data_IF_757474577220
#
_entry.id   IF_757474577220
#
_cell.length_a   1.000
_cell.length_b   1.000
_cell.length_c   1.000
_cell.angle_alpha   90.00
_cell.angle_beta   90.00
_cell.angle_gamma   90.00
#
_symmetry.space_group_name_H-M   'P 1'
#
loop_
_entity.id
_entity.type
_entity.pdbx_description
1 polymer ?
#
# COMPACT_ATOMS: atom_id res chain seq x y z
N UNK A 1 54.28 -15.94 20.04
CA UNK A 1 52.92 -15.26 20.52
C UNK A 1 52.72 -16.70 21.20
N UNK A 2 52.18 -16.86 22.50
CA UNK A 2 51.89 -17.81 22.98
C UNK A 2 50.23 -18.08 22.52
N UNK A 3 49.87 -19.41 22.22
CA UNK A 3 48.83 -20.07 21.93
C UNK A 3 47.58 -19.11 22.36
N UNK A 4 47.57 -19.07 24.20
CA UNK A 4 46.60 -18.37 25.15
C UNK A 4 46.72 -17.30 24.67
N UNK A 5 47.59 -16.18 23.76
CA UNK A 5 47.73 -14.93 23.85
C UNK A 5 46.54 -14.67 22.44
N UNK A 6 47.17 -16.00 21.27
CA UNK A 6 46.46 -15.73 19.88
C UNK A 6 44.57 -15.96 20.38
N UNK A 7 44.60 -16.83 21.25
CA UNK A 7 43.11 -17.65 21.64
C UNK A 7 42.27 -16.20 22.06
N UNK A 8 42.70 -15.47 22.91
CA UNK A 8 42.24 -14.74 23.65
C UNK A 8 41.52 -13.31 22.41
N UNK A 9 42.62 -13.20 21.84
CA UNK A 9 42.43 -12.26 20.64
C UNK A 9 41.63 -12.75 19.89
N UNK A 10 41.64 -13.55 18.97
CA UNK A 10 40.28 -14.35 18.44
C UNK A 10 38.90 -14.26 18.89
N UNK A 11 38.97 -14.72 20.00
CA UNK A 11 37.55 -14.55 20.73
C UNK A 11 36.71 -12.91 21.31
N UNK A 12 38.14 -11.98 21.05
CA UNK A 12 37.41 -10.95 21.56
C UNK A 12 36.98 -10.04 20.15
N UNK A 13 37.85 -10.28 19.05
CA UNK A 13 37.25 -10.61 17.71
C UNK A 13 36.10 -10.43 17.12
N UNK A 14 35.58 -11.75 17.78
CA UNK A 14 35.08 -12.22 17.13
C UNK A 14 33.24 -11.78 18.20
N UNK A 15 33.17 -11.57 19.36
CA UNK A 15 32.57 -10.79 20.75
C UNK A 15 32.03 -9.10 19.31
N UNK A 16 33.39 -9.06 19.67
CA UNK A 16 33.05 -7.10 18.97
C UNK A 16 32.84 -7.28 17.22
N UNK A 17 32.33 -8.38 16.78
CA UNK A 17 31.99 -8.74 15.29
C UNK A 17 30.56 -8.80 15.80
N UNK A 18 30.30 -9.51 16.32
CA UNK A 18 28.55 -10.13 17.18
C UNK A 18 28.19 -8.96 17.19
N UNK A 19 28.89 -7.84 18.26
CA UNK A 19 28.14 -6.73 18.57
C UNK A 19 27.98 -5.88 17.88
N UNK A 20 28.70 -5.42 16.73
CA UNK A 20 28.75 -4.69 15.89
C UNK A 20 27.46 -5.02 14.51
N UNK A 21 27.30 -6.08 14.43
CA UNK A 21 26.09 -6.94 13.55
C UNK A 21 24.84 -6.69 14.34
N UNK A 22 24.61 -7.33 15.53
CA UNK A 22 23.94 -6.45 16.46
C UNK A 22 23.09 -5.33 16.80
N UNK A 23 24.45 -4.35 16.59
CA UNK A 23 23.99 -2.95 16.63
C UNK A 23 23.32 -2.40 15.35
N UNK A 24 23.93 -3.33 14.19
CA UNK A 24 23.59 -2.69 12.58
C UNK A 24 22.10 -3.55 12.34
N UNK A 25 21.90 -3.76 12.96
CA UNK A 25 20.30 -4.72 13.09
C UNK A 25 19.39 -3.74 13.45
N UNK A 26 19.52 -3.38 15.21
CA UNK A 26 18.91 -2.64 15.82
C UNK A 26 18.83 -1.22 14.97
N UNK A 27 19.96 -0.47 13.87
CA UNK A 27 19.38 0.52 13.91
C UNK A 27 18.84 0.69 12.45
N UNK A 28 18.75 -0.62 11.76
CA UNK A 28 17.72 -0.67 10.51
C UNK A 28 16.59 -0.77 11.01
N UNK A 29 15.78 -1.39 12.35
CA UNK A 29 14.91 -1.54 12.66
C UNK A 29 14.26 -0.48 13.06
N UNK A 30 15.07 0.75 13.32
CA UNK A 30 14.84 2.16 14.13
C UNK A 30 14.15 2.60 12.65
N UNK A 31 15.01 2.76 11.68
CA UNK A 31 14.67 3.85 9.93
C UNK A 31 13.31 3.36 9.81
N UNK A 32 13.04 2.91 9.81
CA UNK A 32 11.18 2.01 9.45
C UNK A 32 10.28 2.72 10.46
N UNK A 33 10.68 3.14 11.22
CA UNK A 33 9.58 4.39 12.25
C UNK A 33 9.74 5.33 11.97
N UNK A 34 10.84 6.35 11.28
CA UNK A 34 11.26 8.12 11.07
C UNK A 34 9.77 8.78 9.90
N UNK A 35 9.77 7.60 9.11
CA UNK A 35 8.61 8.26 7.89
C UNK A 35 7.30 7.86 8.30
N UNK A 36 6.75 8.25 9.70
CA UNK A 36 5.50 8.21 9.65
C UNK A 36 5.12 9.62 10.47
N UNK A 37 3.61 10.18 9.69
CA UNK A 37 4.10 11.71 10.00
C UNK A 37 3.48 11.99 11.66
N UNK A 38 4.65 12.62 12.30
CA UNK A 38 4.42 12.97 13.75
C UNK A 38 3.17 13.50 13.98
N UNK A 39 2.15 13.00 14.78
CA UNK A 39 1.55 13.91 15.71
C UNK A 39 -0.33 13.40 15.36
N UNK A 40 -0.54 12.62 14.37
CA UNK A 40 -2.09 11.94 13.89
C UNK A 40 -1.65 10.28 13.80
N UNK A 41 -2.34 9.67 14.84
CA UNK A 41 -2.71 8.50 14.09
C UNK A 41 -3.28 7.96 12.78
N UNK A 42 -2.46 8.01 12.40
CA UNK A 42 -2.84 7.51 10.14
C UNK A 42 -3.64 6.68 10.56
N UNK A 43 -4.44 6.32 9.95
CA UNK A 43 -5.40 5.16 9.50
C UNK A 43 -5.81 5.37 8.39
N UNK A 44 -6.16 4.20 8.00
CA UNK A 44 -6.56 4.13 6.72
C UNK A 44 -8.52 3.51 7.52
N UNK A 45 -9.55 4.88 6.92
CA UNK A 45 -11.10 3.83 7.49
C UNK A 45 -11.89 3.56 5.96
N UNK A 46 -12.22 2.29 6.34
CA UNK A 46 -12.86 1.44 5.48
C UNK A 46 -14.90 1.60 6.61
N UNK A 47 -15.60 1.99 5.36
CA UNK A 47 -16.74 2.12 5.84
C UNK A 47 -17.96 2.06 4.63
N UNK A 48 -18.94 2.87 4.94
CA UNK A 48 -20.02 3.10 4.03
C UNK A 48 -20.97 1.59 4.45
N UNK A 49 -21.24 1.10 2.90
CA UNK A 49 -22.11 -0.32 3.08
C UNK A 49 -21.26 -1.74 3.38
N UNK A 50 -20.73 -1.62 4.38
CA UNK A 50 -19.71 -2.86 5.00
C UNK A 50 -21.14 -3.47 6.55
N UNK A 51 -20.56 -4.13 7.26
CA UNK A 51 -20.76 -4.85 8.17
C UNK A 51 -20.16 -4.49 9.53
N UNK A 52 -18.67 -4.00 9.25
CA UNK A 52 -17.73 -4.28 10.20
C UNK A 52 -16.81 -3.16 9.35
N UNK A 53 -17.11 -1.43 9.94
CA UNK A 53 -16.45 -0.76 9.56
C UNK A 53 -14.94 -0.95 10.42
N UNK A 54 -13.58 -0.78 9.30
CA UNK A 54 -12.31 -0.71 10.08
C UNK A 54 -11.26 0.71 9.86
N UNK A 55 -10.39 0.65 11.00
CA UNK A 55 -9.84 1.66 11.41
C UNK A 55 -8.68 1.11 11.28
N UNK A 56 -7.65 0.92 10.79
CA UNK A 56 -6.70 -0.35 9.87
C UNK A 56 -4.85 1.43 10.50
N UNK A 57 -4.19 0.95 11.57
CA UNK A 57 -3.00 1.75 11.40
C UNK A 57 -2.50 1.29 10.18
N UNK A 58 -1.15 1.87 10.11
CA UNK A 58 -0.17 1.74 9.11
C UNK A 58 0.63 0.01 9.76
N UNK A 59 0.82 0.02 10.68
CA UNK A 59 1.07 -1.24 11.63
C UNK A 59 -0.09 -2.94 11.38
N UNK A 60 -1.01 -2.21 11.59
CA UNK A 60 -1.99 -3.34 11.26
C UNK A 60 -1.98 -3.95 9.89
N UNK A 61 -2.00 -2.82 8.92
CA UNK A 61 -1.30 -2.88 7.24
C UNK A 61 -0.48 -3.91 6.70
N UNK A 62 0.81 -3.78 7.38
CA UNK A 62 1.75 -4.50 7.60
C UNK A 62 1.97 -5.68 8.19
N UNK A 63 1.06 -6.35 9.16
CA UNK A 63 1.05 -7.82 9.23
C UNK A 63 0.06 -7.97 8.52
N UNK A 64 -0.56 -7.90 7.27
CA UNK A 64 -2.00 -8.63 7.02
C UNK A 64 -1.32 -9.16 5.98
N UNK A 65 -1.86 -10.40 5.25
CA UNK A 65 -0.90 -11.04 4.28
C UNK A 65 -0.67 -9.78 2.97
N UNK A 66 0.96 -10.23 2.69
CA UNK A 66 1.68 -9.51 1.47
C UNK A 66 1.05 -10.46 0.37
N UNK A 67 1.08 -9.45 -0.54
CA UNK A 67 0.72 -9.65 -1.89
C UNK A 67 1.79 -9.00 -2.73
N UNK A 68 2.37 -9.59 -3.85
CA UNK A 68 3.05 -8.51 -4.38
C UNK A 68 2.95 -8.93 -6.02
N UNK A 69 2.16 -7.58 -6.99
CA UNK A 69 2.00 -7.51 -8.17
C UNK A 69 3.17 -6.91 -9.11
N UNK A 70 3.23 -7.26 -10.03
CA UNK A 70 4.11 -6.57 -11.46
C UNK A 70 3.10 -5.56 -12.23
N UNK A 71 3.12 -4.50 -11.76
CA UNK A 71 2.52 -3.24 -13.31
C UNK A 71 3.05 -1.91 -13.28
N UNK A 72 2.42 -1.79 -14.51
CA UNK A 72 3.11 -0.90 -15.26
C UNK A 72 1.57 0.67 -14.54
N UNK A 73 1.80 1.57 -14.23
CA UNK A 73 1.20 3.05 -13.98
C UNK A 73 1.18 3.84 -15.02
N UNK A 74 0.13 4.15 -15.69
CA UNK A 74 0.68 5.34 -17.13
C UNK A 74 -0.47 6.00 -16.67
N UNK A 75 -0.46 7.39 -17.25
CA UNK A 75 -1.34 8.58 -17.23
C UNK A 75 -1.98 8.59 -18.74
N UNK A 76 -3.15 8.57 -18.80
CA UNK A 76 -4.19 8.90 -20.07
C UNK A 76 -3.88 10.26 -20.95
N UNK A 77 -3.20 11.16 -20.60
CA UNK A 77 -2.55 12.26 -21.23
C UNK A 77 -1.15 12.00 -21.70
N UNK A 78 -0.79 10.82 -21.37
CA UNK A 78 0.60 10.48 -21.90
C UNK A 78 0.76 8.87 -22.00
N UNK A 79 -0.38 8.15 -23.08
CA UNK A 79 -0.34 6.48 -22.79
C UNK A 79 0.59 5.88 -23.20
N UNK A 80 1.71 6.60 -24.19
CA UNK A 80 2.80 5.62 -24.69
C UNK A 80 4.28 5.33 -23.56
N UNK A 81 4.17 5.77 -22.31
CA UNK A 81 5.14 5.76 -21.49
C UNK A 81 4.62 5.12 -19.92
N UNK A 82 4.97 4.13 -19.85
CA UNK A 82 4.77 4.43 -18.37
C UNK A 82 5.20 5.17 -17.07
N UNK A 83 4.60 5.78 -16.44
CA UNK A 83 4.95 6.86 -15.51
C UNK A 83 6.04 6.16 -14.50
N UNK A 84 5.76 5.06 -13.94
CA UNK A 84 5.97 3.91 -12.57
C UNK A 84 5.80 2.71 -13.39
N UNK A 85 6.70 1.58 -12.93
CA UNK A 85 6.53 0.24 -13.37
C UNK A 85 7.37 -0.84 -12.30
N UNK A 86 6.83 -1.51 -12.08
CA UNK A 86 7.75 -2.52 -11.14
C UNK A 86 6.88 -3.62 -10.14
N UNK A 87 7.54 -4.25 -9.05
CA UNK A 87 6.61 -5.30 -8.20
C UNK A 87 6.48 -4.05 -7.08
N UNK A 88 4.78 -4.23 -7.24
CA UNK A 88 4.01 -3.32 -6.00
C UNK A 88 3.72 -4.58 -5.41
N UNK A 89 4.02 -4.18 -3.60
CA UNK A 89 3.80 -5.05 -2.82
C UNK A 89 2.89 -4.51 -1.87
N UNK A 90 1.77 -5.22 -1.11
CA UNK A 90 1.28 -4.69 0.20
C UNK A 90 0.09 -5.95 0.03
N UNK A 91 -1.15 -5.18 0.82
CA UNK A 91 -2.36 -6.65 0.98
C UNK A 91 -3.52 -6.02 -0.21
N UNK A 92 -4.32 -7.25 -0.86
CA UNK A 92 -5.21 -7.37 -1.22
C UNK A 92 -6.14 -6.37 -0.80
N UNK A 93 -6.74 -5.72 -2.07
CA UNK A 93 -7.99 -5.07 -1.63
C UNK A 93 -9.40 -5.90 -1.48
N UNK A 94 -9.44 -7.07 -1.73
CA UNK A 94 -10.66 -7.88 -1.42
C UNK A 94 -10.22 -8.17 -0.05
N UNK A 95 -9.38 -8.70 0.16
CA UNK A 95 -8.68 -9.48 1.69
C UNK A 95 -9.46 -8.40 2.35
N UNK A 96 -9.78 -6.65 2.38
CA UNK A 96 -9.46 -6.14 3.48
C UNK A 96 -11.38 -5.90 3.36
N UNK A 97 -11.84 -5.83 2.42
CA UNK A 97 -13.38 -5.60 1.93
C UNK A 97 -13.86 -6.76 2.03
N UNK A 98 -13.24 -8.30 2.38
CA UNK A 98 -13.88 -9.09 3.03
C UNK A 98 -14.08 -8.88 4.33
N UNK A 99 -12.70 -8.78 5.34
CA UNK A 99 -13.04 -8.54 6.35
C UNK A 99 -13.84 -7.14 7.12
N UNK A 100 -14.10 -6.67 6.47
CA UNK A 100 -15.47 -5.66 6.35
C UNK A 100 -16.35 -6.07 6.19
N UNK A 101 -16.46 -6.86 5.70
CA UNK A 101 -18.36 -7.59 4.80
C UNK A 101 -18.96 -6.81 4.12
N UNK A 102 -18.91 -6.16 3.37
CA UNK A 102 -19.58 -5.77 1.65
C UNK A 102 -20.74 -6.25 2.01
N UNK A 103 -21.92 -5.14 2.33
CA UNK A 103 -23.02 -5.64 1.88
C UNK A 103 -23.23 -5.66 0.74
N UNK A 104 -24.38 -6.71 0.24
CA UNK A 104 -25.15 -7.07 -0.89
C UNK A 104 -25.57 -6.05 -2.33
N UNK A 105 -25.73 -4.60 -1.37
CA UNK A 105 -26.31 -3.18 -1.79
C UNK A 105 -25.48 -2.46 -2.56
N UNK A 106 -24.34 -2.51 -1.83
CA UNK A 106 -23.24 -2.25 -2.53
C UNK A 106 -22.56 -2.09 -4.43
N UNK A 107 -22.88 -1.09 -4.53
CA UNK A 107 -22.18 -0.98 -6.31
C UNK A 107 -21.08 -0.56 -6.45
N UNK A 108 -20.51 0.40 -5.40
CA UNK A 108 -18.81 1.33 -5.99
C UNK A 108 -18.33 1.19 -4.66
N UNK A 109 -17.22 1.01 -4.89
CA UNK A 109 -15.94 1.32 -3.64
C UNK A 109 -15.22 2.70 -4.64
N UNK A 110 -15.61 3.59 -3.36
CA UNK A 110 -15.39 4.45 -3.69
C UNK A 110 -13.46 4.90 -2.45
N UNK A 111 -13.18 5.53 -3.20
CA UNK A 111 -11.40 5.59 -2.71
C UNK A 111 -10.91 7.14 -2.81
N UNK A 112 -10.61 7.54 -1.24
CA UNK A 112 -10.37 8.98 -1.39
C UNK A 112 -8.84 9.64 -0.54
N UNK A 113 -8.18 9.63 -1.80
CA UNK A 113 -6.46 10.56 -0.92
C UNK A 113 -6.76 11.86 0.40
N UNK A 114 -5.59 11.29 0.85
CA UNK A 114 -5.52 12.68 2.01
C UNK A 114 -5.54 14.47 1.13
N UNK A 115 -5.23 14.44 0.15
CA UNK A 115 -5.45 16.04 -0.54
C UNK A 115 -6.70 16.18 -1.21
N UNK A 116 -7.81 15.49 -0.74
CA UNK A 116 -9.03 15.17 -1.53
C UNK A 116 -9.51 14.67 -2.34
N UNK A 117 -8.42 14.02 -3.22
CA UNK A 117 -8.83 13.39 -4.77
C UNK A 117 -9.28 12.27 -4.35
N UNK A 118 -10.17 12.27 -5.40
CA UNK A 118 -11.40 10.85 -5.37
C UNK A 118 -11.26 9.95 -6.92
N UNK A 119 -11.51 8.93 -6.70
CA UNK A 119 -11.71 7.76 -7.56
C UNK A 119 -12.93 7.11 -7.28
N UNK A 120 -13.07 5.88 -7.83
CA UNK A 120 -13.93 4.53 -7.70
C UNK A 120 -13.85 3.20 -8.74
N UNK A 121 -14.14 1.86 -8.25
CA UNK A 121 -14.36 0.82 -9.06
C UNK A 121 -15.43 0.45 -8.56
N UNK A 122 -16.40 -0.50 -9.28
CA UNK A 122 -17.31 -1.56 -8.91
C UNK A 122 -16.55 -2.53 -7.99
N UNK A 123 -17.61 -2.72 -7.59
CA UNK A 123 -17.61 -3.78 -6.28
C UNK A 123 -16.78 -5.37 -7.01
N UNK A 124 -17.07 -5.95 -8.15
CA UNK A 124 -16.94 -6.78 -9.03
C UNK A 124 -15.12 -6.61 -9.16
N UNK A 125 -14.46 -5.20 -9.58
CA UNK A 125 -13.10 -4.92 -10.20
C UNK A 125 -12.37 -5.05 -8.54
N UNK A 126 -12.87 -3.93 -7.41
CA UNK A 126 -12.15 -3.83 -6.69
C UNK A 126 -11.71 -5.36 -6.03
N UNK A 127 -12.50 -6.31 -6.28
CA UNK A 127 -12.14 -8.02 -5.83
C UNK A 127 -11.41 -8.61 -6.66
N UNK A 128 -10.78 -7.76 -7.29
CA UNK A 128 -9.95 -8.58 -8.19
C UNK A 128 -8.69 -9.12 -7.57
N UNK A 129 -7.78 -10.06 -7.52
CA UNK A 129 -6.92 -10.89 -7.04
C UNK A 129 -5.57 -9.70 -7.32
N UNK A 130 -5.58 -9.00 -8.06
CA UNK A 130 -4.32 -8.23 -8.57
C UNK A 130 -4.37 -6.51 -8.11
N UNK A 131 -5.30 -6.29 -7.73
CA UNK A 131 -5.98 -5.19 -6.91
C UNK A 131 -5.66 -4.84 -5.70
N UNK A 132 -4.46 -4.36 -5.09
CA UNK A 132 -3.83 -4.33 -4.15
C UNK A 132 -3.89 -2.92 -3.43
N UNK A 133 -3.61 -2.48 -1.81
CA UNK A 133 -3.59 -1.44 -1.11
C UNK A 133 -1.70 -1.49 -0.95
N UNK A 134 -0.98 -1.20 -1.71
CA UNK A 134 0.47 -0.58 -1.92
C UNK A 134 0.65 0.07 -1.03
N UNK A 135 2.19 -0.72 -0.22
CA UNK A 135 2.70 0.08 0.51
C UNK A 135 4.49 0.34 0.22
N UNK A 136 4.67 -0.85 -0.68
CA UNK A 136 6.44 -0.85 -1.63
C UNK A 136 6.14 -0.71 -2.89
N UNK A 137 7.19 -0.39 -3.73
CA UNK A 137 8.01 -0.11 -4.88
C UNK A 137 9.14 -1.02 -5.37
N UNK A 138 9.73 -2.25 -5.61
CA UNK A 138 10.70 -2.63 -5.81
C UNK A 138 11.32 -3.28 -4.34
N UNK A 139 10.42 -3.03 -3.65
CA UNK A 139 11.06 -3.36 -2.24
C UNK A 139 11.34 -1.86 -1.58
N UNK A 140 10.63 -1.09 -1.72
CA UNK A 140 11.31 0.42 -1.23
C UNK A 140 10.13 0.76 -0.84
N UNK A 141 9.98 1.39 0.37
CA UNK A 141 8.58 2.07 0.72
C UNK A 141 8.32 3.21 0.11
N UNK A 142 6.80 3.37 -0.22
CA UNK A 142 5.91 4.32 -0.63
C UNK A 142 6.48 6.05 -0.09
N UNK A 143 6.89 6.98 -0.56
CA UNK A 143 6.78 8.21 -0.02
C UNK A 143 5.41 8.42 0.32
N UNK A 144 4.28 8.04 -0.34
CA UNK A 144 3.09 8.35 -0.17
C UNK A 144 2.33 7.63 0.68
N UNK A 145 2.86 6.49 1.33
CA UNK A 145 2.22 5.87 2.64
C UNK A 145 1.85 4.91 1.73
N UNK A 146 0.04 4.85 1.68
CA UNK A 146 -0.26 4.25 0.51
C UNK A 146 -0.85 4.06 -0.60
N UNK A 147 -0.99 3.26 -1.58
CA UNK A 147 -1.35 3.84 -2.87
C UNK A 147 -2.32 2.20 -3.19
N UNK A 148 -3.63 2.90 -3.60
CA UNK A 148 -4.51 1.90 -5.12
C UNK A 148 -3.90 1.62 -6.04
N UNK A 149 -3.32 0.54 -5.77
CA UNK A 149 -2.85 -0.04 -7.40
C UNK A 149 -3.41 -1.02 -8.50
N UNK A 150 -3.83 -0.71 -9.61
CA UNK A 150 -5.18 -0.90 -10.35
C UNK A 150 -4.40 -1.46 -11.61
N UNK A 151 -3.71 -2.80 -11.78
CA UNK A 151 -3.25 -3.08 -12.93
C UNK A 151 -4.22 -3.00 -14.13
N UNK A 152 -3.63 -2.72 -15.05
CA UNK A 152 -4.97 -2.60 -16.40
C UNK A 152 -5.74 -1.52 -16.47
N UNK A 153 -5.78 -0.64 -15.55
CA UNK A 153 -6.43 0.55 -15.52
C UNK A 153 -5.81 2.12 -15.93
N UNK A 154 -6.20 2.86 -15.85
CA UNK A 154 -5.40 4.28 -16.25
C UNK A 154 -4.91 4.73 -14.96
N UNK A 155 -4.19 5.55 -14.60
CA UNK A 155 -3.32 6.22 -13.35
C UNK A 155 -4.07 6.90 -12.55
N UNK A 156 -5.44 7.80 -13.32
CA UNK A 156 -6.40 8.20 -12.37
C UNK A 156 -7.40 7.58 -11.73
N UNK A 157 -7.35 5.63 -11.66
CA UNK A 157 -8.09 4.72 -10.82
C UNK A 157 -6.36 4.63 -9.70
N UNK A 158 -5.47 5.07 -9.64
CA UNK A 158 -4.56 4.90 -8.74
C UNK A 158 -4.09 5.80 -7.69
N UNK A 159 -5.04 5.77 -6.86
CA UNK A 159 -5.24 6.63 -5.76
C UNK A 159 -3.99 6.44 -5.13
N UNK A 160 -2.79 8.08 -4.75
CA UNK A 160 -2.03 8.19 -3.84
C UNK A 160 -2.83 8.39 -2.20
N UNK A 161 -1.66 8.38 -1.46
CA UNK A 161 -2.15 8.69 -0.40
C UNK A 161 -3.37 8.36 -0.13
N UNK A 162 -4.01 7.14 -0.17
CA UNK A 162 -5.11 6.59 0.45
C UNK A 162 -5.97 6.83 1.70
N UNK A 163 -6.59 7.43 1.94
CA UNK A 163 -6.85 7.29 3.51
C UNK A 163 -8.60 6.78 3.95
N UNK A 164 -9.42 6.74 2.89
CA UNK A 164 -10.30 5.93 2.91
C UNK A 164 -11.09 5.74 2.24
N UNK A 165 -11.75 4.13 2.11
CA UNK A 165 -12.55 3.73 1.22
C UNK A 165 -13.92 3.78 1.84
N UNK A 166 -15.07 3.69 0.75
CA UNK A 166 -16.42 4.06 1.56
C UNK A 166 -16.97 3.15 0.43
N UNK A 167 -17.57 2.14 0.98
CA UNK A 167 -18.71 1.30 -0.26
C UNK A 167 -20.33 2.45 -0.07
N UNK A 168 -20.74 2.27 -1.15
CA UNK A 168 -21.20 2.94 -1.89
C UNK A 168 -22.62 2.32 -2.56
N UNK A 169 -24.38 2.68 -2.33
CA UNK A 169 -25.27 1.70 -3.25
C UNK A 169 -25.64 2.29 -4.25
N UNK A 170 -24.86 3.53 -4.91
CA UNK A 170 -24.84 4.49 -5.94
C UNK A 170 -23.78 4.39 -7.11
N UNK A 171 -24.30 5.13 -7.88
CA UNK A 171 -23.20 5.14 -9.31
C UNK A 171 -22.03 6.28 -9.08
N UNK A 172 -21.51 6.37 -7.87
CA UNK A 172 -20.92 7.13 -7.67
C UNK A 172 -19.46 7.66 -8.89
N UNK A 173 -19.28 8.96 -8.91
CA UNK A 173 -18.00 9.39 -9.83
C UNK A 173 -17.11 9.84 -9.03
N UNK A 174 -15.66 9.51 -9.86
CA UNK A 174 -14.64 10.16 -8.96
C UNK A 174 -14.25 11.60 -9.61
N UNK A 175 -12.97 12.04 -9.11
CA UNK A 175 -12.27 13.23 -9.79
C UNK A 175 -12.55 13.55 -10.96
N UNK A 176 -11.67 12.53 -12.17
CA UNK A 176 -12.16 12.69 -13.17
C UNK A 176 -12.96 12.18 -14.16
N UNK A 177 -14.00 11.29 -13.48
CA UNK A 177 -15.18 10.59 -13.81
C UNK A 177 -16.02 11.70 -13.98
N UNK A 178 -16.51 12.37 -13.08
CA UNK A 178 -16.93 13.27 -12.87
C UNK A 178 -16.62 14.58 -14.19
N UNK A 179 -15.40 14.33 -14.75
CA UNK A 179 -15.37 15.45 -15.74
C UNK A 179 -15.28 14.30 -16.62
N UNK A 180 -15.85 13.36 -17.33
CA UNK A 180 -16.40 12.63 -18.72
C UNK A 180 -15.26 11.81 -19.20
N UNK A 181 -14.14 11.78 -18.22
CA UNK A 181 -13.47 9.99 -18.36
C UNK A 181 -13.80 8.90 -17.75
N UNK A 182 -13.72 7.97 -19.01
CA UNK A 182 -14.06 6.84 -18.68
C UNK A 182 -14.44 5.90 -17.08
N UNK A 183 -15.11 5.77 -16.81
CA UNK A 183 -15.73 5.46 -15.80
C UNK A 183 -14.40 3.64 -15.43
N UNK A 184 -14.52 3.03 -16.20
CA UNK A 184 -13.81 1.49 -16.26
C UNK A 184 -11.92 1.87 -16.11
N UNK A 185 -11.96 3.01 -17.39
CA UNK A 185 -10.69 3.23 -17.45
C UNK A 185 -9.91 2.39 -17.80
N UNK A 186 -9.95 0.89 -18.58
CA UNK A 186 -9.31 0.21 -18.82
C UNK A 186 -8.14 0.89 -19.94
N UNK A 187 -7.14 0.34 -20.12
CA UNK A 187 -5.68 0.48 -21.02
C UNK A 187 -5.89 -0.19 -22.14
N UNK A 188 -6.10 0.39 -23.07
CA UNK A 188 -6.24 -0.57 -24.77
C UNK A 188 -5.37 -1.84 -25.05
#
# INVERSE_FOLDING_TARGET
>A
MSKRKFLIITLALAIAFLSLTSLVILLKSNTVAEDLPKGSEWALVVDGFVRNPLNLTYGEILVMPKTTVYAELYCVDNPNFAITKGNWTGVKLGFILERAGVKSDAVKVVFRSQDGYTSDLSVTTAMREDIIIAYELNSQSLPETLRLAVPGKWGYKWVSRLAHIELVDYDFKGTWESRGYSDEADIP
#
